data_IF_358713092473
#
_entry.id   IF_358713092473
#
_cell.length_a   1.000
_cell.length_b   1.000
_cell.length_c   1.000
_cell.angle_alpha   90.00
_cell.angle_beta   90.00
_cell.angle_gamma   90.00
#
_symmetry.space_group_name_H-M   'P 1'
#
loop_
_entity.id
_entity.type
_entity.pdbx_description
1 polymer ?
#
# COMPACT_ATOMS: atom_id res chain seq x y z
N UNK A 1 -20.25 36.35 38.89
CA UNK A 1 -20.33 34.87 38.82
C UNK A 1 -20.94 34.47 37.47
N UNK A 2 -20.39 34.98 36.56
CA UNK A 2 -20.89 34.55 35.07
C UNK A 2 -21.91 33.49 34.95
N UNK A 3 -23.42 33.50 34.55
CA UNK A 3 -24.36 32.41 35.05
C UNK A 3 -23.98 31.40 34.14
N UNK A 4 -24.43 29.93 34.57
CA UNK A 4 -23.87 28.63 33.86
C UNK A 4 -24.43 28.83 31.90
N UNK A 5 -25.05 30.00 31.44
CA UNK A 5 -25.10 29.90 30.18
C UNK A 5 -24.59 30.50 29.32
N UNK A 6 -23.60 31.19 30.00
CA UNK A 6 -22.19 32.54 29.99
C UNK A 6 -20.76 31.06 29.12
N UNK A 7 -20.73 30.29 30.52
CA UNK A 7 -19.75 29.31 30.31
C UNK A 7 -20.25 28.20 29.17
N UNK A 8 -21.55 27.72 29.06
CA UNK A 8 -22.05 26.65 28.07
C UNK A 8 -21.81 26.99 26.79
N UNK A 9 -21.46 28.59 26.85
CA UNK A 9 -21.72 28.93 24.93
C UNK A 9 -20.12 28.73 24.96
N UNK A 10 -19.35 29.57 26.29
CA UNK A 10 -17.82 28.99 26.23
C UNK A 10 -17.29 27.90 25.72
N UNK A 11 -17.89 27.22 26.09
CA UNK A 11 -17.41 25.65 26.20
C UNK A 11 -17.52 25.17 24.45
N UNK A 12 -18.95 25.48 24.16
CA UNK A 12 -19.25 25.30 23.12
C UNK A 12 -19.10 26.02 21.82
N UNK A 13 -18.51 27.26 21.81
CA UNK A 13 -17.41 27.75 20.72
C UNK A 13 -16.22 27.34 21.22
N UNK A 14 -15.30 26.58 22.35
CA UNK A 14 -14.50 26.26 22.38
C UNK A 14 -13.93 25.13 21.49
N UNK A 15 -15.05 24.24 21.28
CA UNK A 15 -15.46 22.33 20.67
C UNK A 15 -15.63 22.87 19.31
N UNK A 16 -16.71 23.67 19.35
CA UNK A 16 -17.03 24.29 17.55
C UNK A 16 -16.06 24.81 16.87
N UNK A 17 -15.09 25.60 17.25
CA UNK A 17 -14.80 26.33 16.68
C UNK A 17 -13.50 26.07 16.14
N UNK A 18 -12.29 25.07 16.84
CA UNK A 18 -11.49 24.36 16.06
C UNK A 18 -11.84 23.48 14.48
N UNK A 19 -12.87 22.88 15.11
CA UNK A 19 -14.00 21.43 14.10
C UNK A 19 -14.56 22.55 13.24
N UNK A 20 -15.36 23.77 13.47
CA UNK A 20 -15.84 24.41 12.57
C UNK A 20 -14.62 25.28 11.27
N UNK A 21 -13.67 25.53 11.67
CA UNK A 21 -12.52 26.22 11.60
C UNK A 21 -11.45 25.39 10.17
N UNK A 22 -11.28 24.45 10.96
CA UNK A 22 -10.95 23.49 10.43
C UNK A 22 -11.40 22.53 9.10
N UNK A 23 -12.52 22.36 9.08
CA UNK A 23 -13.48 22.29 8.16
C UNK A 23 -13.34 23.25 7.20
N UNK A 24 -13.78 24.75 7.56
CA UNK A 24 -13.61 25.67 6.60
C UNK A 24 -12.67 25.88 5.72
N UNK A 25 -11.34 25.94 6.63
CA UNK A 25 -10.21 26.30 5.68
C UNK A 25 -9.51 25.39 4.97
N UNK A 26 -9.57 23.84 5.18
CA UNK A 26 -9.14 22.50 4.70
C UNK A 26 -10.04 22.38 3.91
N UNK A 27 -11.14 23.39 2.76
CA UNK A 27 -11.63 22.89 1.68
C UNK A 27 -10.77 23.03 0.28
N UNK A 28 -10.70 22.30 -0.45
CA UNK A 28 -9.76 22.05 -1.77
C UNK A 28 -9.76 23.74 -2.45
N UNK A 29 -10.96 23.89 -2.65
CA UNK A 29 -11.20 25.29 -3.25
C UNK A 29 -10.03 26.53 -2.52
N UNK A 30 -10.28 26.92 -1.72
CA UNK A 30 -9.02 27.50 -0.69
C UNK A 30 -8.02 27.44 -1.06
N UNK A 31 -7.19 26.20 -1.00
CA UNK A 31 -6.29 25.31 -0.97
C UNK A 31 -5.28 26.00 -2.46
N UNK A 32 -6.68 25.63 -3.49
CA UNK A 32 -6.22 25.56 -4.57
C UNK A 32 -5.94 27.27 -5.05
N UNK A 33 -6.91 28.23 -4.29
CA UNK A 33 -6.46 29.78 -4.58
C UNK A 33 -5.30 30.21 -4.15
N UNK A 34 -4.99 29.79 -2.85
CA UNK A 34 -3.17 30.31 -2.25
C UNK A 34 -2.75 29.65 -2.85
N UNK A 35 -2.67 28.68 -3.61
CA UNK A 35 -1.58 27.86 -4.27
C UNK A 35 -1.29 27.96 -5.30
N UNK A 36 -1.98 28.92 -5.84
CA UNK A 36 -2.56 29.22 -7.32
C UNK A 36 -0.81 30.29 -7.98
N UNK A 37 -0.26 29.73 -8.55
CA UNK A 37 1.08 30.05 -8.71
C UNK A 37 2.02 29.73 -8.00
N UNK A 38 2.04 28.88 -6.87
CA UNK A 38 2.96 28.13 -6.14
C UNK A 38 3.70 27.08 -7.02
N UNK A 39 4.93 27.17 -7.71
CA UNK A 39 5.52 26.15 -8.18
C UNK A 39 5.93 25.80 -7.05
N UNK A 40 5.98 24.29 -7.60
CA UNK A 40 6.99 23.25 -6.41
C UNK A 40 8.26 23.76 -7.04
N UNK A 41 9.44 23.53 -6.10
CA UNK A 41 10.83 23.46 -6.86
C UNK A 41 11.01 22.21 -7.84
N UNK A 42 12.01 22.63 -8.70
CA UNK A 42 12.06 21.86 -9.90
C UNK A 42 13.06 20.70 -9.15
N UNK A 43 12.51 19.55 -8.46
CA UNK A 43 12.99 18.53 -8.03
C UNK A 43 13.44 17.49 -8.79
N UNK A 44 14.26 17.89 -9.61
CA UNK A 44 14.57 17.11 -10.87
C UNK A 44 15.75 15.78 -10.22
N UNK A 45 16.29 16.19 -9.23
CA UNK A 45 17.19 15.02 -8.33
C UNK A 45 15.93 14.32 -7.69
N UNK A 46 15.14 14.81 -7.01
CA UNK A 46 13.97 14.10 -6.34
C UNK A 46 13.21 12.88 -7.21
N UNK A 47 12.56 13.61 -8.75
CA UNK A 47 11.98 13.25 -9.39
C UNK A 47 12.75 11.68 -10.13
N UNK A 48 14.60 12.28 -10.24
CA UNK A 48 15.10 11.11 -10.70
C UNK A 48 15.33 10.01 -9.49
N UNK A 49 15.71 10.31 -8.16
CA UNK A 49 15.46 9.35 -7.09
C UNK A 49 14.38 8.58 -7.14
N UNK A 50 13.29 8.60 -7.17
CA UNK A 50 11.70 8.33 -7.23
C UNK A 50 11.98 7.32 -8.39
N UNK A 51 12.06 8.09 -9.67
CA UNK A 51 12.33 6.76 -10.81
C UNK A 51 12.77 6.14 -10.54
N UNK A 52 14.39 5.72 -10.07
CA UNK A 52 15.24 4.96 -9.58
C UNK A 52 14.68 3.71 -8.99
N UNK A 53 14.11 4.29 -7.77
CA UNK A 53 13.48 3.88 -6.88
C UNK A 53 12.64 2.44 -7.42
N UNK A 54 11.55 3.17 -8.06
CA UNK A 54 10.52 2.62 -8.74
C UNK A 54 10.83 1.69 -10.03
N UNK A 55 11.83 1.84 -10.52
CA UNK A 55 12.65 1.11 -11.15
C UNK A 55 13.47 -0.39 -10.60
N UNK A 56 13.59 -0.29 -9.38
CA UNK A 56 14.27 -1.31 -8.55
C UNK A 56 13.13 -2.02 -8.11
N UNK A 57 11.85 -1.41 -7.35
CA UNK A 57 10.90 -2.48 -6.71
C UNK A 57 10.21 -3.00 -8.45
N UNK A 58 10.47 -2.65 -9.20
CA UNK A 58 10.10 -3.41 -10.22
C UNK A 58 10.51 -4.75 -10.77
N UNK A 59 11.89 -4.30 -10.68
CA UNK A 59 12.96 -5.15 -11.11
C UNK A 59 13.01 -6.46 -9.87
N UNK A 60 12.69 -5.85 -8.22
CA UNK A 60 12.61 -7.08 -7.35
C UNK A 60 11.63 -7.99 -7.85
N UNK A 61 10.54 -6.82 -8.16
CA UNK A 61 9.01 -8.06 -8.09
C UNK A 61 8.88 -9.13 -9.55
N UNK A 62 9.73 -8.30 -10.02
CA UNK A 62 10.00 -9.32 -11.29
C UNK A 62 10.74 -10.83 -11.07
N UNK A 63 11.80 -10.38 -10.34
CA UNK A 63 12.81 -11.08 -9.67
C UNK A 63 11.90 -12.50 -9.00
N UNK A 64 10.85 -11.79 -8.44
CA UNK A 64 10.14 -13.00 -6.95
C UNK A 64 9.10 -13.65 -7.90
N UNK A 65 8.58 -12.85 -8.75
CA UNK A 65 7.54 -13.21 -9.72
C UNK A 65 8.18 -14.86 -10.46
N UNK A 66 9.32 -14.75 -11.13
CA UNK A 66 9.97 -15.43 -11.72
C UNK A 66 10.76 -17.09 -10.55
N UNK A 67 11.00 -16.67 -9.25
CA UNK A 67 11.27 -17.49 -8.54
C UNK A 67 10.14 -18.10 -8.14
N UNK A 68 9.28 -17.79 -7.94
CA UNK A 68 7.40 -18.48 -7.11
C UNK A 68 7.47 -18.91 -8.14
N UNK A 69 7.12 -18.25 -9.78
CA UNK A 69 7.43 -19.97 -10.78
C UNK A 69 7.88 -20.67 -10.95
N UNK A 70 9.34 -20.68 -10.87
CA UNK A 70 9.91 -22.13 -10.95
C UNK A 70 9.86 -23.02 -9.80
N UNK A 71 9.61 -22.38 -8.20
CA UNK A 71 9.43 -23.43 -7.50
C UNK A 71 7.53 -24.18 -7.58
N UNK A 72 7.41 -23.61 -8.09
CA UNK A 72 5.65 -24.27 -8.90
C UNK A 72 6.16 -25.16 -9.84
N UNK A 73 6.65 -25.07 -10.63
CA UNK A 73 7.13 -25.88 -11.62
C UNK A 73 8.14 -27.18 -10.83
N UNK A 74 9.45 -26.82 -9.81
CA UNK A 74 9.90 -28.24 -9.50
C UNK A 74 9.00 -28.96 -8.10
N UNK A 75 8.11 -27.88 -7.26
CA UNK A 75 6.99 -28.81 -7.11
C UNK A 75 6.06 -29.83 -7.92
N UNK A 76 5.63 -29.66 -8.91
CA UNK A 76 4.76 -30.24 -9.54
C UNK A 76 5.58 -30.76 -10.40
N UNK A 77 6.93 -31.29 -10.63
CA UNK A 77 7.52 -32.26 -11.53
C UNK A 77 7.85 -33.34 -9.98
N UNK A 78 8.47 -33.03 -9.02
CA UNK A 78 8.61 -33.83 -7.46
C UNK A 78 7.17 -34.37 -7.62
N UNK A 79 5.65 -34.06 -7.57
CA UNK A 79 4.59 -34.73 -7.36
C UNK A 79 4.47 -35.51 -8.37
N UNK A 80 4.93 -35.76 -9.64
CA UNK A 80 4.83 -36.67 -10.63
C UNK A 80 5.50 -37.72 -10.51
N UNK A 81 6.89 -37.10 -9.89
CA UNK A 81 7.83 -38.15 -9.83
C UNK A 81 7.58 -39.29 -9.00
N UNK A 82 7.09 -38.78 -7.36
CA UNK A 82 6.51 -39.39 -6.34
C UNK A 82 5.36 -40.35 -7.03
N UNK A 83 4.50 -39.41 -7.68
CA UNK A 83 3.24 -40.72 -8.33
C UNK A 83 3.84 -41.56 -9.03
N UNK A 84 4.80 -41.63 -10.16
CA UNK A 84 5.44 -42.44 -10.80
C UNK A 84 5.93 -43.61 -9.76
N UNK A 85 6.52 -43.14 -8.96
CA UNK A 85 6.77 -44.27 -7.86
C UNK A 85 6.49 -44.82 -7.19
N UNK A 86 4.99 -44.40 -6.33
CA UNK A 86 3.95 -45.21 -5.97
C UNK A 86 3.29 -45.85 -7.20
N UNK A 87 3.30 -45.72 -8.19
CA UNK A 87 2.42 -46.58 -9.49
C UNK A 87 3.75 -47.73 -9.46
N UNK A 88 4.79 -47.79 -9.27
CA UNK A 88 5.77 -48.36 -10.31
C UNK A 88 5.41 -49.89 -8.86
N UNK A 89 5.86 -49.13 -7.57
CA UNK A 89 5.76 -49.97 -6.37
C UNK A 89 4.08 -50.65 -6.43
N UNK A 90 3.59 -50.09 -6.27
CA UNK A 90 1.99 -50.50 -6.20
C UNK A 90 2.32 -51.88 -7.33
N UNK A 91 2.21 -51.71 -8.75
CA UNK A 91 2.75 -52.95 -9.83
C UNK A 91 3.60 -53.76 -9.10
N UNK A 92 4.49 -53.65 -8.45
CA UNK A 92 5.43 -54.49 -8.11
C UNK A 92 4.82 -55.07 -7.11
N UNK A 93 3.89 -55.08 -5.92
CA UNK A 93 3.30 -55.38 -5.14
C UNK A 93 1.93 -56.12 -5.36
N UNK A 94 1.70 -56.20 -6.85
CA UNK A 94 0.18 -56.67 -7.41
C UNK A 94 0.97 -58.02 -8.04
N UNK A 95 2.24 -57.94 -8.96
CA UNK A 95 2.77 -59.01 -9.49
C UNK A 95 3.90 -59.95 -8.63
N UNK A 96 3.87 -60.01 -7.29
CA UNK A 96 4.46 -61.04 -6.75
C UNK A 96 3.07 -61.61 -5.30
#
# INVERSE_FOLDING_TARGET
MGGWKLETLRFALMVTFPVGAFWFFNQPSLFKFFMKGYEFPDNREGNAAIAQFKEQLLAEKRKKEYEAFLREQMAFEEARCQREKLIQIAIYQVCI
#
